data_IF_025070515252
#
_entry.id   IF_025070515252
#
_cell.length_a   1.000
_cell.length_b   1.000
_cell.length_c   1.000
_cell.angle_alpha   90.00
_cell.angle_beta   90.00
_cell.angle_gamma   90.00
#
_symmetry.space_group_name_H-M   'P 1'
#
loop_
_entity.id
_entity.type
_entity.pdbx_description
1 polymer ?
#
# COMPACT_ATOMS: atom_id res chain seq x y z
N UNK A 1 10.26 -12.16 15.02
CA UNK A 1 10.15 -10.76 15.01
C UNK A 1 8.83 -10.94 16.42
N UNK A 2 8.93 -10.23 17.35
CA UNK A 2 7.93 -10.22 18.32
C UNK A 2 8.21 -8.73 18.86
N UNK A 3 6.79 -8.46 18.80
CA UNK A 3 6.91 -6.92 19.17
C UNK A 3 5.38 -7.54 21.13
N UNK A 4 5.96 -6.98 21.98
CA UNK A 4 5.36 -7.34 23.35
C UNK A 4 4.60 -6.25 23.77
N UNK A 5 3.65 -6.01 24.23
CA UNK A 5 3.23 -4.77 25.00
C UNK A 5 2.99 -3.62 24.54
N UNK A 6 3.22 -3.41 22.94
CA UNK A 6 3.49 -2.00 22.29
C UNK A 6 1.98 -0.83 22.68
N UNK A 7 2.78 -0.26 23.40
CA UNK A 7 1.59 1.25 23.87
C UNK A 7 2.35 2.20 23.14
N UNK A 8 1.90 3.30 22.05
CA UNK A 8 2.26 4.51 22.16
C UNK A 8 1.05 5.54 21.97
N UNK A 9 1.49 6.72 22.75
CA UNK A 9 0.23 7.67 23.01
C UNK A 9 0.69 8.85 22.04
N UNK A 10 -0.48 9.56 21.77
CA UNK A 10 0.08 10.91 21.43
C UNK A 10 -0.81 12.16 22.28
N UNK A 11 -0.27 12.92 21.60
CA UNK A 11 -1.20 14.23 22.73
C UNK A 11 -2.85 14.31 22.03
N UNK A 12 -3.60 13.44 23.16
CA UNK A 12 -5.01 13.20 23.46
C UNK A 12 -5.42 12.03 22.07
N UNK A 13 -4.58 10.91 21.80
CA UNK A 13 -5.05 9.73 21.72
C UNK A 13 -4.02 8.78 21.99
N UNK A 14 -4.72 8.09 22.60
CA UNK A 14 -3.71 6.37 22.54
C UNK A 14 -3.69 5.70 21.25
N UNK A 15 -2.65 5.64 20.38
CA UNK A 15 -2.85 4.73 19.00
C UNK A 15 -2.67 3.60 19.32
N UNK A 16 -2.36 3.05 20.02
CA UNK A 16 -1.47 1.23 20.52
C UNK A 16 -1.74 1.43 22.10
N UNK A 17 -2.12 0.46 22.61
CA UNK A 17 -2.66 0.01 23.73
C UNK A 17 -2.52 -1.51 23.73
N UNK A 18 -1.02 -1.62 24.55
CA UNK A 18 -0.57 -3.02 24.88
C UNK A 18 -0.85 -4.52 23.49
N UNK A 19 -0.27 -3.54 22.51
CA UNK A 19 -0.26 -4.58 21.36
C UNK A 19 1.01 -5.37 20.53
N UNK A 20 0.23 -6.88 20.86
CA UNK A 20 1.21 -8.04 20.59
C UNK A 20 1.34 -8.08 19.38
N UNK A 21 2.36 -8.51 18.65
CA UNK A 21 2.50 -8.85 17.26
C UNK A 21 3.70 -10.06 17.03
N UNK A 22 3.62 -11.22 16.60
CA UNK A 22 4.62 -12.56 16.54
C UNK A 22 4.37 -12.71 14.86
N UNK A 23 5.38 -12.57 13.85
CA UNK A 23 5.82 -13.03 12.92
C UNK A 23 7.22 -13.90 13.06
N UNK A 24 6.44 -14.92 12.44
CA UNK A 24 7.80 -15.93 12.02
C UNK A 24 8.41 -16.05 10.92
N UNK A 25 9.59 -16.52 10.51
CA UNK A 25 10.71 -16.50 9.28
C UNK A 25 10.34 -17.17 8.21
N UNK A 26 10.67 -16.24 7.40
CA UNK A 26 10.12 -16.91 5.66
C UNK A 26 8.29 -17.07 6.02
N UNK A 27 7.49 -16.39 7.12
CA UNK A 27 6.30 -16.31 6.61
C UNK A 27 5.84 -14.78 5.86
N UNK A 28 4.42 -15.09 5.60
CA UNK A 28 3.60 -13.73 5.04
C UNK A 28 2.96 -13.56 6.15
N UNK A 29 3.10 -12.49 6.98
CA UNK A 29 2.15 -12.35 8.01
C UNK A 29 0.96 -10.97 8.03
N UNK A 30 -0.20 -11.08 7.52
CA UNK A 30 -1.22 -9.77 7.28
C UNK A 30 -1.31 -9.13 8.43
N UNK A 31 -1.51 -8.01 8.59
CA UNK A 31 -2.37 -6.84 9.70
C UNK A 31 -3.61 -6.48 9.04
N UNK A 32 -4.89 -6.90 9.81
CA UNK A 32 -5.91 -6.22 9.21
C UNK A 32 -6.56 -5.05 10.45
N UNK A 33 -7.51 -4.29 10.01
CA UNK A 33 -8.33 -3.39 10.98
C UNK A 33 -8.90 -2.19 9.75
N UNK A 34 -9.75 -1.69 10.75
CA UNK A 34 -10.36 -0.46 10.30
C UNK A 34 -9.36 0.73 10.08
N UNK A 35 -9.15 1.98 9.28
CA UNK A 35 -8.72 2.80 9.34
C UNK A 35 -8.41 4.08 10.67
N UNK A 36 -7.48 4.02 11.10
CA UNK A 36 -7.18 4.66 12.48
C UNK A 36 -6.91 3.82 13.64
N UNK A 37 -7.33 2.07 13.44
CA UNK A 37 -6.86 0.90 14.32
C UNK A 37 -5.79 0.92 15.09
N UNK A 38 -4.63 2.30 14.30
CA UNK A 38 -3.24 1.64 14.63
C UNK A 38 -1.86 0.96 13.93
N UNK A 39 -2.62 0.23 12.69
CA UNK A 39 -1.92 -0.60 12.01
C UNK A 39 -0.33 0.11 11.21
N UNK A 40 -0.53 1.10 10.63
CA UNK A 40 0.72 2.30 10.44
C UNK A 40 1.32 2.65 11.41
N UNK A 41 0.63 3.29 12.66
CA UNK A 41 1.49 3.20 14.26
C UNK A 41 2.43 2.37 14.16
N UNK A 42 2.14 1.29 14.20
CA UNK A 42 2.83 -0.33 14.70
C UNK A 42 3.88 -0.47 13.86
N UNK A 43 3.58 -0.25 12.56
CA UNK A 43 4.67 -0.39 11.67
C UNK A 43 5.81 0.65 11.84
N UNK A 44 5.44 1.95 12.04
CA UNK A 44 6.18 2.93 12.01
C UNK A 44 6.79 3.10 13.60
N UNK A 45 6.44 2.14 14.74
CA UNK A 45 7.21 1.67 15.61
C UNK A 45 7.93 0.76 15.46
N UNK A 46 8.09 -0.35 14.73
CA UNK A 46 8.48 -1.34 13.77
C UNK A 46 9.98 -0.91 13.72
N UNK A 47 9.46 0.17 12.39
CA UNK A 47 10.63 0.76 11.44
C UNK A 47 11.44 1.58 12.15
N UNK A 48 11.19 2.24 13.31
CA UNK A 48 12.24 2.75 14.08
C UNK A 48 12.13 4.73 13.78
N UNK A 49 10.86 4.75 12.88
CA UNK A 49 10.19 6.10 12.72
C UNK A 49 9.69 6.65 14.07
N UNK A 50 9.30 5.80 14.74
CA UNK A 50 8.84 6.22 15.95
C UNK A 50 10.28 5.77 16.53
N UNK A 51 11.20 6.53 17.52
CA UNK A 51 12.24 5.99 18.30
C UNK A 51 12.08 5.40 19.45
N UNK A 52 13.33 4.13 19.80
CA UNK A 52 12.61 3.59 21.07
C UNK A 52 12.67 4.70 22.02
N UNK A 53 12.10 4.43 23.11
CA UNK A 53 11.90 5.52 24.63
C UNK A 53 10.60 6.33 23.94
N UNK A 54 10.02 6.68 22.86
CA UNK A 54 8.76 7.53 22.69
C UNK A 54 7.31 6.53 22.65
N UNK A 55 7.65 5.18 23.06
CA UNK A 55 6.76 4.34 23.21
C UNK A 55 6.82 3.08 24.19
N UNK A 56 6.01 2.31 24.97
CA UNK A 56 6.21 1.28 26.15
C UNK A 56 6.41 0.04 25.23
N UNK A 57 6.79 -0.97 25.87
CA UNK A 57 7.15 -2.28 25.35
C UNK A 57 8.34 -2.78 24.87
N UNK A 58 8.49 -4.07 24.08
CA UNK A 58 9.67 -4.33 23.60
C UNK A 58 9.40 -4.98 21.79
N UNK A 59 10.23 -4.48 21.48
CA UNK A 59 10.92 -5.19 20.04
C UNK A 59 11.96 -6.79 20.33
N UNK A 60 11.31 -7.64 20.10
CA UNK A 60 12.07 -8.89 19.91
C UNK A 60 12.81 -8.86 18.43
N UNK A 61 13.44 -8.93 17.62
CA UNK A 61 13.87 -9.49 16.57
C UNK A 61 15.37 -10.54 16.75
N UNK A 62 15.48 -11.66 15.93
CA UNK A 62 15.93 -12.70 16.05
C UNK A 62 16.42 -13.37 17.33
N UNK A 63 15.56 -13.33 18.40
CA UNK A 63 15.94 -13.43 19.64
C UNK A 63 16.62 -12.55 20.58
N UNK A 64 16.92 -11.51 19.86
CA UNK A 64 17.49 -10.06 21.14
C UNK A 64 16.58 -8.72 21.16
N UNK A 65 16.52 -8.17 22.17
CA UNK A 65 15.52 -7.25 22.45
C UNK A 65 16.49 -6.03 21.22
N UNK A 66 15.34 -5.56 20.46
CA UNK A 66 16.18 -3.90 20.03
C UNK A 66 15.83 -2.88 20.07
N UNK A 67 16.46 -1.69 19.88
CA UNK A 67 15.97 -0.27 20.50
C UNK A 67 16.14 0.46 19.61
N UNK A 68 15.20 0.84 18.32
CA UNK A 68 15.77 1.46 17.16
C UNK A 68 15.56 2.83 17.23
N UNK A 69 16.44 3.60 17.59
CA UNK A 69 16.34 5.03 16.88
C UNK A 69 16.34 6.24 15.99
N UNK A 70 16.01 5.17 15.11
CA UNK A 70 15.70 5.90 13.66
C UNK A 70 15.89 5.00 12.51
N UNK A 71 15.34 5.13 11.43
CA UNK A 71 14.75 4.22 10.37
C UNK A 71 16.09 3.39 9.96
N UNK A 72 17.81 3.82 9.66
CA UNK A 72 18.71 3.37 9.45
C UNK A 72 18.92 2.34 10.69
N UNK A 73 18.93 2.41 11.75
CA UNK A 73 19.11 1.44 12.89
C UNK A 73 18.07 -0.04 12.35
N UNK A 74 16.88 -0.05 11.86
CA UNK A 74 15.75 -1.04 11.70
C UNK A 74 16.66 -1.55 10.28
N UNK A 75 16.76 -0.68 9.39
CA UNK A 75 17.18 -0.93 8.00
C UNK A 75 18.61 -1.50 7.89
N UNK A 76 19.39 -1.66 8.46
CA UNK A 76 20.93 -2.26 9.49
C UNK A 76 20.52 -3.84 9.96
N UNK A 77 19.70 -4.30 10.73
CA UNK A 77 18.79 -5.04 10.83
C UNK A 77 18.27 -6.01 9.67
N UNK A 78 18.13 -5.84 8.58
CA UNK A 78 17.19 -5.97 7.56
C UNK A 78 15.72 -5.67 6.89
N UNK A 79 15.38 -4.57 7.96
CA UNK A 79 13.92 -4.40 8.15
C UNK A 79 13.91 -2.88 7.67
N UNK A 80 12.67 -3.19 6.32
CA UNK A 80 12.53 -2.42 5.25
C UNK A 80 10.99 -2.07 5.37
N UNK A 81 11.05 -0.92 5.43
CA UNK A 81 9.12 -0.57 4.97
C UNK A 81 9.07 0.16 3.82
N UNK A 82 7.80 -0.18 3.21
CA UNK A 82 7.27 0.61 1.82
C UNK A 82 5.86 0.80 2.39
N UNK A 83 6.15 2.47 2.46
CA UNK A 83 4.59 3.48 2.90
C UNK A 83 3.87 3.30 1.51
N UNK A 84 2.43 3.39 2.03
CA UNK A 84 1.55 3.49 0.68
C UNK A 84 1.22 4.66 -0.42
N UNK A 85 2.53 5.38 0.30
CA UNK A 85 2.45 6.49 -0.68
C UNK A 85 4.25 6.71 -0.94
N UNK A 86 3.85 6.21 -2.34
CA UNK A 86 5.72 5.81 -2.84
C UNK A 86 6.51 7.16 -2.48
N UNK A 87 8.02 6.54 -2.43
CA UNK A 87 8.66 7.27 -2.06
C UNK A 87 9.87 7.48 -3.11
N UNK A 88 9.31 7.59 -4.42
CA UNK A 88 10.06 7.76 -5.59
C UNK A 88 10.20 9.15 -5.48
N UNK A 89 11.24 9.80 -6.54
CA UNK A 89 12.02 10.75 -7.15
C UNK A 89 11.35 10.73 -8.69
N UNK A 90 10.47 11.19 -8.98
CA UNK A 90 9.96 11.31 -10.69
C UNK A 90 10.43 11.35 -11.33
N UNK A 91 11.41 12.37 -11.32
CA UNK A 91 12.28 13.11 -12.58
C UNK A 91 13.62 12.03 -12.31
N UNK A 92 13.93 11.61 -11.47
CA UNK A 92 14.75 10.44 -11.51
C UNK A 92 14.56 9.33 -12.21
N UNK A 93 16.04 8.23 -12.87
CA UNK A 93 15.88 7.50 -13.27
C UNK A 93 15.47 5.96 -12.18
N UNK A 94 15.22 4.87 -12.86
CA UNK A 94 14.74 3.59 -11.93
C UNK A 94 16.07 3.15 -11.59
N UNK A 95 17.30 3.60 -11.49
CA UNK A 95 18.79 2.86 -11.14
C UNK A 95 18.57 4.06 -9.75
N UNK A 96 18.37 5.36 -10.70
CA UNK A 96 19.13 6.45 -8.89
C UNK A 96 18.23 6.09 -7.98
N UNK A 97 16.51 6.06 -8.32
CA UNK A 97 15.63 5.55 -7.14
C UNK A 97 16.41 4.37 -6.83
N UNK A 98 16.44 3.37 -7.09
CA UNK A 98 17.11 2.06 -6.16
C UNK A 98 18.26 2.10 -5.16
N UNK A 99 18.84 3.16 -6.13
CA UNK A 99 20.17 3.05 -4.79
C UNK A 99 20.23 4.71 -4.09
N UNK A 100 18.81 5.64 -4.31
CA UNK A 100 18.85 6.99 -4.12
C UNK A 100 19.36 6.57 -2.32
N UNK A 101 20.36 7.67 -1.42
CA UNK A 101 20.84 7.42 -0.36
C UNK A 101 21.66 5.94 -0.07
N UNK A 102 22.20 5.42 -1.01
CA UNK A 102 23.06 3.90 -0.65
C UNK A 102 23.36 3.88 -2.19
N UNK A 103 23.80 4.98 -2.86
CA UNK A 103 24.58 5.39 -4.25
C UNK A 103 25.91 4.36 -4.20
N UNK A 104 26.18 3.38 -5.28
CA UNK A 104 27.57 2.93 -5.03
C UNK A 104 28.68 3.37 -5.79
N UNK A 105 29.51 3.82 -5.03
CA UNK A 105 30.64 4.44 -4.66
C UNK A 105 32.24 4.03 -5.24
N UNK A 106 33.10 4.72 -6.18
CA UNK A 106 34.39 3.84 -6.56
C UNK A 106 35.13 5.41 -6.36
N UNK A 107 36.05 5.46 -5.27
CA UNK A 107 37.37 6.30 -5.15
C UNK A 107 36.26 7.34 -4.82
N UNK A 108 34.93 7.31 -4.53
CA UNK A 108 34.38 9.12 -3.57
C UNK A 108 33.76 9.33 -4.84
N UNK A 109 33.27 8.65 -6.03
CA UNK A 109 32.46 9.14 -6.97
C UNK A 109 31.39 7.87 -7.04
N UNK A 110 30.33 8.31 -7.91
CA UNK A 110 29.76 7.46 -8.02
C UNK A 110 29.79 6.31 -9.35
N UNK A 111 29.30 5.49 -9.57
CA UNK A 111 30.02 4.33 -10.18
C UNK A 111 28.51 4.03 -10.88
N UNK A 112 28.16 5.00 -12.27
CA UNK A 112 27.08 4.92 -12.61
C UNK A 112 27.01 3.63 -13.50
N UNK A 113 28.21 3.03 -14.06
CA UNK A 113 28.28 1.54 -14.83
C UNK A 113 27.67 0.70 -13.92
N UNK A 114 28.40 0.25 -12.65
CA UNK A 114 27.89 -0.48 -11.53
C UNK A 114 26.76 -0.48 -11.16
N UNK A 115 25.99 0.72 -10.85
CA UNK A 115 24.89 1.44 -10.33
C UNK A 115 23.60 0.67 -11.07
N UNK A 116 23.94 0.60 -12.66
CA UNK A 116 22.82 0.70 -14.01
C UNK A 116 22.91 -1.59 -13.72
N UNK A 117 24.41 -1.73 -13.51
CA UNK A 117 24.34 -3.38 -14.04
C UNK A 117 23.46 -4.05 -12.39
N UNK A 118 23.83 -3.31 -11.18
CA UNK A 118 23.23 -3.96 -9.95
C UNK A 118 21.50 -3.59 -9.67
N UNK A 119 21.03 -2.21 -10.44
CA UNK A 119 19.97 -1.93 -10.82
C UNK A 119 19.07 -3.08 -11.37
N UNK A 120 19.44 -3.13 -13.25
CA UNK A 120 19.50 -4.36 -13.70
C UNK A 120 18.96 -5.76 -13.20
N UNK A 121 19.53 -6.14 -12.35
CA UNK A 121 20.10 -7.25 -11.58
C UNK A 121 18.05 -7.48 -10.59
N UNK A 122 18.78 -6.21 -10.43
CA UNK A 122 17.12 -5.77 -9.06
C UNK A 122 15.84 -5.93 -9.53
N UNK A 123 15.67 -5.54 -11.01
CA UNK A 123 14.70 -4.99 -11.61
C UNK A 123 14.47 -6.36 -13.01
N UNK A 124 15.26 -7.45 -12.60
CA UNK A 124 14.91 -8.52 -13.07
C UNK A 124 14.28 -9.60 -12.13
N UNK A 125 14.89 -9.17 -10.66
CA UNK A 125 13.91 -9.95 -9.19
C UNK A 125 12.66 -9.80 -9.30
N UNK A 126 12.47 -8.43 -9.24
CA UNK A 126 10.99 -8.29 -9.45
C UNK A 126 10.05 -8.14 -10.92
N UNK A 127 10.99 -8.05 -12.13
CA UNK A 127 10.20 -8.66 -12.81
C UNK A 127 9.54 -7.12 -13.83
N UNK A 128 10.28 -6.34 -13.66
CA UNK A 128 10.59 -4.87 -14.25
C UNK A 128 11.44 -5.33 -15.48
N UNK A 129 10.99 -4.82 -16.57
CA UNK A 129 11.67 -5.23 -17.98
C UNK A 129 11.89 -3.68 -18.78
N UNK A 130 11.59 -2.49 -18.10
CA UNK A 130 12.56 -1.16 -18.61
C UNK A 130 13.72 -1.00 -18.70
N UNK A 131 14.47 -0.21 -18.92
CA UNK A 131 15.43 0.23 -18.81
C UNK A 131 16.04 0.75 -17.58
N UNK A 132 17.29 1.03 -16.97
CA UNK A 132 17.62 1.75 -15.44
C UNK A 132 17.43 2.54 -15.87
N UNK A 133 17.87 3.71 -17.33
CA UNK A 133 17.99 4.81 -17.26
C UNK A 133 16.61 5.55 -17.49
N UNK A 134 15.62 4.55 -17.70
CA UNK A 134 14.24 5.59 -17.87
C UNK A 134 13.40 6.16 -16.55
N UNK A 135 13.13 7.37 -16.53
CA UNK A 135 12.37 8.04 -15.45
C UNK A 135 11.59 7.13 -15.08
N UNK A 136 11.14 7.19 -13.60
CA UNK A 136 9.81 7.24 -12.95
C UNK A 136 8.48 7.98 -13.13
N UNK A 137 8.66 8.88 -13.67
CA UNK A 137 7.13 9.45 -14.49
C UNK A 137 6.85 8.77 -15.72
N UNK A 138 8.05 7.90 -16.45
CA UNK A 138 7.28 7.38 -17.52
C UNK A 138 6.89 6.65 -17.46
N UNK A 139 6.51 5.82 -16.32
CA UNK A 139 6.28 4.34 -15.82
C UNK A 139 4.55 4.46 -15.35
N UNK A 140 3.72 3.67 -15.41
CA UNK A 140 2.89 3.59 -14.86
C UNK A 140 2.77 2.92 -13.30
N UNK A 141 2.15 3.12 -12.51
CA UNK A 141 1.64 3.13 -10.77
C UNK A 141 2.51 1.80 -10.64
N UNK A 142 2.08 0.83 -11.28
CA UNK A 142 2.23 -0.73 -10.86
C UNK A 142 3.54 -0.83 -10.92
N UNK A 143 4.28 -0.63 -12.09
CA UNK A 143 5.99 -0.51 -12.28
C UNK A 143 6.31 0.07 -11.47
N UNK A 144 6.06 1.54 -10.68
CA UNK A 144 6.71 2.49 -9.67
C UNK A 144 6.53 1.52 -8.51
N UNK A 145 5.28 0.80 -7.93
CA UNK A 145 5.33 -0.08 -6.79
C UNK A 145 6.52 -1.10 -6.92
N UNK A 146 6.76 -1.81 -7.77
CA UNK A 146 7.67 -2.87 -8.36
C UNK A 146 9.18 -2.26 -8.25
N UNK A 147 9.46 -1.06 -8.24
CA UNK A 147 10.72 -0.17 -8.24
C UNK A 147 11.02 -0.09 -6.70
N UNK A 148 9.86 0.13 -5.79
CA UNK A 148 9.68 0.20 -4.59
C UNK A 148 10.66 -1.00 -4.02
N UNK A 149 10.20 -2.20 -4.19
CA UNK A 149 10.37 -3.48 -3.79
C UNK A 149 11.88 -3.53 -4.36
N UNK A 150 12.18 -3.28 -5.85
CA UNK A 150 13.76 -3.51 -6.06
C UNK A 150 14.99 -2.08 -4.94
N UNK A 151 14.28 -1.06 -4.77
CA UNK A 151 15.03 -0.32 -3.95
C UNK A 151 14.67 -0.76 -2.39
N UNK A 152 13.88 -1.56 -2.01
CA UNK A 152 13.73 -1.96 -0.69
C UNK A 152 15.05 -3.68 -0.37
N UNK A 153 14.39 -4.44 -1.66
CA UNK A 153 15.54 -5.59 -1.46
C UNK A 153 17.21 -4.67 -2.20
N UNK A 154 17.86 -3.96 -2.63
CA UNK A 154 19.16 -3.12 -2.50
C UNK A 154 19.60 -3.10 -1.32
N UNK A 155 18.65 -3.13 -0.34
CA UNK A 155 19.47 -2.85 1.27
C UNK A 155 19.36 -4.12 2.44
N UNK A 156 19.58 -5.30 1.24
CA UNK A 156 19.47 -6.96 2.13
C UNK A 156 18.36 -7.34 3.26
N UNK A 157 17.31 -7.00 2.82
CA UNK A 157 16.33 -7.17 3.66
C UNK A 157 15.52 -8.38 4.07
N UNK A 158 15.52 -8.54 5.18
CA UNK A 158 15.64 -9.62 5.95
C UNK A 158 13.57 -9.89 6.14
N UNK A 159 13.18 -9.04 6.69
CA UNK A 159 11.86 -8.37 7.07
C UNK A 159 11.73 -7.50 6.00
N UNK A 160 10.24 -7.29 5.13
CA UNK A 160 9.86 -6.25 4.24
C UNK A 160 8.63 -6.19 5.06
N UNK A 161 8.12 -4.59 5.14
CA UNK A 161 6.83 -4.21 5.33
C UNK A 161 6.17 -3.72 4.44
N UNK A 162 4.93 -3.92 4.23
CA UNK A 162 4.39 -3.32 2.76
C UNK A 162 2.52 -2.89 3.89
N UNK A 163 2.77 -1.46 3.16
CA UNK A 163 1.57 -0.88 3.90
C UNK A 163 0.36 -0.05 2.87
N UNK A 164 -0.10 -1.14 2.65
CA UNK A 164 -1.32 -0.77 1.59
C UNK A 164 -0.61 -1.13 0.15
N UNK A 165 -0.17 -2.09 -0.55
CA UNK A 165 0.96 -2.28 -1.29
C UNK A 165 0.21 -2.09 -2.54
N UNK A 166 -1.16 -2.92 -2.48
CA UNK A 166 -2.22 -2.88 -4.03
C UNK A 166 -3.37 -1.73 -3.95
N UNK A 167 -3.45 -1.00 -2.85
CA UNK A 167 -4.13 0.26 -3.07
C UNK A 167 -4.63 1.23 -4.11
N UNK A 168 -3.94 1.07 -5.25
CA UNK A 168 -3.81 2.15 -6.65
C UNK A 168 -3.00 1.07 -7.41
N UNK A 169 -3.36 -0.30 -7.56
CA UNK A 169 -2.88 -0.94 -8.80
C UNK A 169 -4.20 -1.74 -8.91
N UNK A 170 -4.36 -2.43 -10.19
CA UNK A 170 -5.23 -3.08 -11.09
C UNK A 170 -5.17 -4.58 -11.01
N UNK A 171 -6.09 -5.28 -10.89
CA UNK A 171 -6.39 -7.03 -10.48
C UNK A 171 -4.82 -7.59 -11.07
N UNK A 172 -4.41 -7.32 -12.15
CA UNK A 172 -3.22 -7.99 -12.97
C UNK A 172 -2.27 -7.55 -11.95
N UNK A 173 -1.32 -6.16 -12.00
CA UNK A 173 -0.41 -5.62 -11.14
C UNK A 173 -0.75 -5.97 -9.73
N UNK A 174 -1.84 -5.93 -9.12
CA UNK A 174 -2.08 -6.62 -7.63
C UNK A 174 -1.56 -8.28 -7.64
N UNK A 175 -2.40 -9.32 -8.79
CA UNK A 175 -1.71 -10.73 -8.58
C UNK A 175 -0.16 -10.64 -9.23
N UNK A 176 0.34 -9.74 -9.43
CA UNK A 176 1.75 -10.19 -10.59
C UNK A 176 2.57 -9.34 -8.92
N UNK A 177 2.22 -8.83 -7.80
CA UNK A 177 2.93 -8.38 -6.98
C UNK A 177 2.56 -9.36 -5.40
N UNK A 178 1.46 -10.10 -5.42
CA UNK A 178 1.08 -10.84 -4.39
C UNK A 178 2.44 -12.11 -4.93
N UNK A 179 2.79 -12.63 -6.86
CA UNK A 179 3.32 -13.78 -6.99
C UNK A 179 4.77 -13.29 -6.21
N UNK A 180 5.21 -12.20 -7.06
CA UNK A 180 6.68 -11.69 -6.08
C UNK A 180 6.40 -11.80 -4.98
N UNK A 181 5.51 -11.37 -3.60
CA UNK A 181 5.40 -12.05 -2.45
C UNK A 181 5.90 -12.78 -2.50
N UNK A 182 5.29 -13.93 -2.74
CA UNK A 182 5.45 -15.68 -2.41
C UNK A 182 6.54 -15.81 -3.13
N UNK A 183 7.28 -15.03 -4.12
CA UNK A 183 8.90 -15.66 -4.43
C UNK A 183 9.87 -15.32 -3.33
N UNK A 184 9.43 -14.01 -2.68
CA UNK A 184 10.45 -13.92 -1.77
C UNK A 184 10.73 -14.67 -0.60
N UNK A 185 9.26 -14.81 0.01
CA UNK A 185 9.01 -15.70 1.46
C UNK A 185 9.76 -17.19 0.65
N UNK A 186 9.49 -17.22 -0.53
CA UNK A 186 10.13 -19.19 -0.72
C UNK A 186 12.09 -18.15 -1.22
N UNK A 187 12.21 -17.45 -1.18
CA UNK A 187 13.42 -16.90 -0.46
C UNK A 187 14.51 -16.77 1.09
N UNK A 188 13.37 -16.75 1.69
CA UNK A 188 13.39 -16.69 3.26
C UNK A 188 13.12 -15.44 3.66
N UNK A 189 12.45 -14.59 2.62
CA UNK A 189 12.52 -13.12 3.31
C UNK A 189 10.87 -13.08 3.65
N UNK A 190 11.06 -12.34 5.32
CA UNK A 190 9.50 -12.75 5.81
C UNK A 190 8.93 -11.47 4.85
N UNK A 191 7.59 -11.21 5.15
CA UNK A 191 6.88 -10.15 5.02
C UNK A 191 5.60 -9.93 6.12
N UNK A 192 5.05 -8.57 6.14
CA UNK A 192 4.48 -8.44 6.61
C UNK A 192 3.67 -7.26 6.02
N UNK A 193 1.88 -7.36 5.48
CA UNK A 193 1.14 -6.89 4.92
C UNK A 193 0.30 -5.96 5.25
N UNK A 194 -0.10 -4.54 5.16
CA UNK A 194 -1.01 -4.02 5.76
C UNK A 194 -1.88 -3.99 4.66
N UNK A 195 -3.14 -4.96 4.59
CA UNK A 195 -4.31 -4.59 3.42
C UNK A 195 -5.85 -4.43 4.06
N UNK A 196 -6.43 -4.09 3.66
CA UNK A 196 -8.04 -3.75 3.40
C UNK A 196 -8.40 -5.04 2.67
N UNK A 197 -7.82 -5.54 1.67
CA UNK A 197 -8.52 -6.23 0.64
C UNK A 197 -8.24 -7.79 1.32
N UNK A 198 -9.45 -8.19 1.71
CA UNK A 198 -9.52 -9.60 2.15
C UNK A 198 -8.79 -10.93 1.16
N UNK A 199 -9.53 -10.95 -0.13
CA UNK A 199 -9.00 -11.89 -0.91
C UNK A 199 -8.00 -12.00 -1.05
N UNK A 200 -7.19 -11.02 -1.73
CA UNK A 200 -5.99 -10.54 -1.41
C UNK A 200 -4.93 -11.34 0.19
N UNK A 201 -5.70 -10.95 1.30
CA UNK A 201 -4.56 -11.83 2.44
C UNK A 201 -4.80 -13.21 2.49
N UNK A 202 -6.14 -13.53 1.91
CA UNK A 202 -6.78 -14.95 2.27
C UNK A 202 -5.47 -15.66 1.10
N UNK A 203 -5.73 -15.39 0.35
CA UNK A 203 -4.49 -15.88 -1.13
C UNK A 203 -2.91 -15.97 -0.66
N UNK A 204 -2.43 -15.02 0.11
CA UNK A 204 -1.28 -15.56 0.34
C UNK A 204 -0.47 -15.15 1.43
N UNK A 205 -1.40 -14.97 3.33
CA UNK A 205 -1.07 -14.79 4.38
C UNK A 205 -0.95 -16.21 4.60
N UNK A 206 0.03 -16.21 5.97
CA UNK A 206 0.24 -17.59 6.44
C UNK A 206 -0.19 -17.58 7.73
N UNK A 207 -0.28 -15.96 8.31
CA UNK A 207 -0.83 -15.66 9.63
C UNK A 207 -1.76 -14.37 9.10
N UNK A 208 -3.44 -13.62 10.19
CA UNK A 208 -3.57 -12.67 10.07
C UNK A 208 -3.69 -12.06 10.93
N UNK A 209 -2.80 -11.18 11.37
CA UNK A 209 -3.18 -10.31 12.97
C UNK A 209 -4.66 -9.19 12.69
N UNK A 210 -5.71 -9.22 13.47
CA UNK A 210 -6.71 -7.86 13.51
C UNK A 210 -6.37 -7.19 14.53
N UNK A 211 -6.41 -6.42 14.35
CA UNK A 211 -6.10 -4.66 14.83
C UNK A 211 -7.27 -4.14 14.87
N UNK A 212 -8.09 -3.54 16.01
CA UNK A 212 -8.70 -2.24 16.58
C UNK A 212 -8.78 -1.78 17.51
N UNK A 213 -9.20 -0.19 17.30
CA UNK A 213 -8.94 0.67 18.31
C UNK A 213 -7.91 0.43 19.44
N UNK A 214 -6.51 0.44 18.56
CA UNK A 214 -5.00 0.35 18.92
C UNK A 214 -4.53 -1.10 19.52
N UNK A 215 -5.69 -2.15 19.79
CA UNK A 215 -5.75 -3.13 20.14
C UNK A 215 -5.85 -4.50 19.46
N UNK A 216 -4.84 -5.31 20.18
CA UNK A 216 -4.61 -6.86 19.18
C UNK A 216 -5.62 -7.57 19.25
N UNK A 217 -6.72 -8.34 18.80
CA UNK A 217 -7.96 -8.49 18.76
C UNK A 217 -8.03 -10.00 19.26
N UNK A 218 -7.25 -10.68 17.85
CA UNK A 218 -6.30 -12.02 17.97
C UNK A 218 -6.00 -11.87 16.15
N UNK A 219 -4.82 -13.59 16.53
CA UNK A 219 -4.24 -13.92 15.05
C UNK A 219 -4.55 -14.95 14.69
N UNK A 220 -5.29 -15.30 13.32
CA UNK A 220 -5.96 -16.54 12.93
C UNK A 220 -4.63 -16.92 12.07
N UNK A 221 -4.43 -18.43 12.06
CA UNK A 221 -4.14 -18.85 11.05
C UNK A 221 -4.41 -19.51 10.06
N UNK A 222 -3.82 -19.06 8.67
CA UNK A 222 -4.35 -18.80 7.31
C UNK A 222 -4.17 -20.00 6.60
N UNK A 223 -3.03 -21.46 7.25
CA UNK A 223 -2.81 -22.35 6.10
C UNK A 223 -3.56 -23.70 6.03
N UNK A 224 -4.76 -23.14 6.83
CA UNK A 224 -6.17 -24.09 6.68
C UNK A 224 -6.98 -24.09 5.13
N UNK A 225 -6.59 -23.11 4.17
CA UNK A 225 -7.01 -22.65 2.91
C UNK A 225 -8.82 -22.43 2.94
N UNK A 226 -9.48 -22.87 4.44
CA UNK A 226 -10.93 -22.18 4.48
C UNK A 226 -10.47 -20.57 5.65
N UNK A 227 -10.34 -19.67 5.06
CA UNK A 227 -10.36 -18.65 5.75
C UNK A 227 -11.03 -17.90 6.08
N UNK A 228 -12.35 -18.04 7.15
CA UNK A 228 -13.46 -17.38 7.85
C UNK A 228 -13.71 -15.88 7.27
N UNK A 229 -13.42 -15.36 6.30
CA UNK A 229 -13.68 -13.83 5.83
C UNK A 229 -14.27 -12.54 7.12
N UNK A 230 -15.77 -14.02 7.03
CA UNK A 230 -16.73 -13.28 8.40
C UNK A 230 -16.19 -12.92 9.52
N UNK A 231 -14.89 -13.89 9.91
CA UNK A 231 -14.65 -13.73 11.36
C UNK A 231 -13.83 -12.75 11.79
N UNK A 232 -12.84 -12.52 10.16
CA UNK A 232 -11.96 -11.45 9.97
C UNK A 232 -12.70 -10.12 10.58
N UNK A 233 -13.63 -10.12 9.18
CA UNK A 233 -14.85 -8.48 9.18
C UNK A 233 -15.11 -8.56 10.69
N UNK A 234 -16.08 -9.39 11.50
CA UNK A 234 -16.21 -9.08 12.65
C UNK A 234 -15.30 -8.75 13.83
N UNK A 235 -14.19 -9.40 13.68
CA UNK A 235 -13.09 -8.89 14.39
C UNK A 235 -12.34 -7.17 14.51
N UNK A 236 -12.16 -7.06 13.16
CA UNK A 236 -12.09 -5.69 12.17
C UNK A 236 -13.27 -4.61 12.93
N UNK A 237 -14.34 -4.89 12.51
CA UNK A 237 -15.48 -4.05 13.05
C UNK A 237 -16.21 -4.42 14.57
N UNK A 238 -15.85 -5.05 15.19
CA UNK A 238 -16.42 -5.93 16.43
C UNK A 238 -18.23 -5.91 16.76
N UNK A 239 -19.05 -6.16 15.87
CA UNK A 239 -20.23 -6.43 15.42
C UNK A 239 -20.42 -7.11 14.57
N UNK A 240 -21.09 -7.90 14.92
CA UNK A 240 -21.95 -8.74 12.69
C UNK A 240 -22.25 -7.82 12.12
N UNK A 241 -21.94 -7.90 10.57
CA UNK A 241 -21.99 -7.17 9.79
C UNK A 241 -23.64 -8.12 9.55
N UNK A 242 -25.00 -8.40 9.93
CA UNK A 242 -26.02 -9.01 9.57
C UNK A 242 -26.73 -8.22 8.08
N UNK A 243 -26.44 -6.91 7.56
CA UNK A 243 -26.43 -6.65 6.35
C UNK A 243 -25.24 -5.81 5.67
N UNK A 244 -24.21 -6.18 4.76
CA UNK A 244 -23.51 -5.40 4.14
C UNK A 244 -23.85 -4.03 3.40
N UNK A 245 -25.53 -4.67 2.30
CA UNK A 245 -25.80 -3.72 1.67
C UNK A 245 -27.39 -3.51 2.19
N UNK A 246 -27.47 -2.27 3.11
CA UNK A 246 -29.14 -2.31 3.50
C UNK A 246 -29.90 -1.79 2.54
N UNK A 247 -31.02 -2.69 2.43
CA UNK A 247 -32.30 -2.29 1.35
C UNK A 247 -32.54 -0.98 1.71
N UNK A 248 -32.06 -0.41 0.42
CA UNK A 248 -32.88 0.82 0.30
C UNK A 248 -33.84 1.46 -0.74
N UNK A 249 -35.17 1.55 -0.67
CA UNK A 249 -36.06 2.08 -1.35
C UNK A 249 -35.96 3.74 -1.15
N UNK A 250 -35.14 3.84 -2.85
CA UNK A 250 -35.31 5.33 -3.06
C UNK A 250 -36.61 5.63 -3.19
N UNK A 251 -36.97 7.38 -2.37
CA UNK A 251 -38.52 8.01 -3.00
C UNK A 251 -37.34 9.05 -4.15
N UNK A 252 -37.91 8.73 -5.13
CA UNK A 252 -37.28 9.79 -6.17
C UNK A 252 -37.97 10.62 -6.33
N UNK A 253 -37.23 12.10 -6.25
CA UNK A 253 -38.25 13.30 -6.76
C UNK A 253 -37.82 13.67 -7.86
N UNK A 254 -38.21 15.02 -8.14
CA UNK A 254 -38.26 15.58 -9.50
C UNK A 254 -36.57 15.62 -10.01
N UNK A 255 -35.71 15.95 -11.42
CA UNK A 255 -34.11 15.78 -11.60
C UNK A 255 -34.12 17.37 -11.27
N UNK A 256 -32.44 16.60 -10.82
CA UNK A 256 -31.85 17.86 -10.08
C UNK A 256 -30.48 18.22 -10.19
N UNK A 257 -29.92 17.31 -11.51
CA UNK A 257 -28.48 17.67 -12.05
C UNK A 257 -29.09 16.83 -13.08
N UNK A 258 -28.34 17.59 -14.24
CA UNK A 258 -28.35 17.00 -15.75
C UNK A 258 -27.39 17.12 -16.48
N UNK A 259 -26.03 16.53 -17.40
CA UNK A 259 -25.24 16.55 -18.28
C UNK A 259 -25.29 16.03 -19.23
N UNK A 260 -25.35 16.69 -20.76
CA UNK A 260 -25.89 16.05 -21.65
C UNK A 260 -24.66 16.16 -22.74
N UNK A 261 -24.34 15.55 -23.67
CA UNK A 261 -23.44 15.57 -24.48
C UNK A 261 -21.57 16.36 -24.10
N UNK A 262 -21.68 15.47 -22.64
CA UNK A 262 -20.51 16.15 -21.95
C UNK A 262 -19.25 15.17 -22.73
N UNK A 263 -18.39 16.56 -23.03
CA UNK A 263 -16.98 15.71 -24.06
C UNK A 263 -15.69 16.59 -23.34
N UNK A 264 -15.03 15.77 -23.18
CA UNK A 264 -13.86 16.19 -22.17
C UNK A 264 -12.49 15.75 -22.76
N UNK A 265 -11.42 17.22 -23.02
CA UNK A 265 -9.88 16.80 -23.78
C UNK A 265 -9.37 16.91 -22.16
N UNK A 266 -8.04 16.10 -22.74
CA UNK A 266 -6.88 16.18 -21.63
C UNK A 266 -5.73 18.07 -21.60
N UNK A 267 -6.12 18.32 -20.37
CA UNK A 267 -5.97 19.63 -20.24
C UNK A 267 -4.56 20.06 -21.01
N UNK A 268 -3.66 19.11 -21.14
CA UNK A 268 -2.02 19.81 -21.61
C UNK A 268 -2.37 18.98 -23.43
N UNK A 269 -2.95 18.14 -23.53
CA UNK A 269 -3.33 17.91 -25.10
C UNK A 269 -4.49 17.66 -25.37
N UNK A 270 -4.72 18.66 -25.86
CA UNK A 270 -6.52 18.93 -26.24
C UNK A 270 -6.84 18.03 -27.48
N UNK A 271 -5.59 17.13 -28.23
CA UNK A 271 -6.36 16.65 -29.24
C UNK A 271 -6.98 15.19 -28.54
N UNK A 272 -6.21 14.79 -27.26
CA UNK A 272 -6.93 13.59 -26.59
C UNK A 272 -8.47 14.12 -25.87
N UNK A 273 -9.42 13.19 -26.42
CA UNK A 273 -10.39 12.90 -25.60
C UNK A 273 -10.51 11.95 -24.23
N UNK A 274 -10.77 12.19 -23.30
CA UNK A 274 -10.55 11.57 -21.66
C UNK A 274 -11.73 10.87 -21.67
N UNK A 275 -13.23 12.40 -21.68
CA UNK A 275 -14.40 12.03 -21.51
C UNK A 275 -15.16 12.10 -22.74
N UNK A 276 -15.99 11.17 -23.79
CA UNK A 276 -16.82 11.03 -24.65
C UNK A 276 -18.37 11.46 -24.71
N UNK A 277 -19.00 11.88 -24.91
CA UNK A 277 -19.97 12.21 -24.98
C UNK A 277 -21.14 11.78 -23.61
N UNK A 278 -20.25 12.22 -22.77
CA UNK A 278 -21.18 11.80 -21.47
C UNK A 278 -22.30 11.92 -20.83
N UNK A 279 -23.73 11.49 -20.35
CA UNK A 279 -24.66 11.96 -20.45
C UNK A 279 -24.84 11.32 -18.86
N UNK A 280 -25.46 12.19 -17.93
CA UNK A 280 -25.98 11.62 -16.22
C UNK A 280 -27.05 12.67 -16.07
N UNK A 281 -27.80 12.35 -15.47
CA UNK A 281 -29.08 12.96 -14.73
C UNK A 281 -29.12 12.17 -13.19
N UNK A 282 -29.48 12.92 -12.57
CA UNK A 282 -29.82 13.23 -10.93
C UNK A 282 -31.24 13.55 -10.46
N UNK A 283 -31.91 12.40 -9.76
CA UNK A 283 -33.16 13.06 -9.29
C UNK A 283 -33.26 13.12 -7.51
N UNK A 284 -33.75 13.78 -7.09
CA UNK A 284 -34.06 14.43 -6.02
C UNK A 284 -34.11 13.09 -5.13
N UNK A 285 -33.05 12.44 -3.79
CA UNK A 285 -33.31 11.20 -3.16
C UNK A 285 -32.60 10.27 -3.57
N UNK A 286 -31.82 10.38 -5.12
CA UNK A 286 -31.53 9.41 -5.78
C UNK A 286 -29.83 9.25 -5.38
N UNK A 287 -29.38 8.46 -5.46
CA UNK A 287 -28.01 7.72 -5.26
C UNK A 287 -27.54 7.10 -6.95
N UNK A 288 -26.86 8.41 -7.59
CA UNK A 288 -26.49 7.53 -9.07
C UNK A 288 -24.62 7.48 -8.51
N UNK A 289 -24.29 5.66 -9.49
CA UNK A 289 -23.47 4.99 -9.19
C UNK A 289 -22.03 5.06 -10.04
N UNK A 290 -21.16 5.70 -10.30
CA UNK A 290 -20.09 5.76 -11.76
C UNK A 290 -19.24 4.53 -11.47
N UNK A 291 -19.70 3.96 -12.26
CA UNK A 291 -18.51 2.35 -12.43
C UNK A 291 -17.86 2.22 -13.57
N UNK A 292 -16.39 1.98 -13.47
CA UNK A 292 -15.75 1.47 -14.79
C UNK A 292 -13.86 1.29 -14.13
N UNK A 293 -13.35 0.78 -14.98
CA UNK A 293 -12.28 0.33 -14.76
C UNK A 293 -11.08 2.05 -14.71
N UNK A 294 -9.81 1.53 -13.90
CA UNK A 294 -8.59 2.82 -13.94
C UNK A 294 -8.69 3.47 -15.40
N UNK A 295 -8.28 4.58 -15.67
CA UNK A 295 -8.59 5.53 -16.93
C UNK A 295 -9.61 5.39 -17.61
N UNK A 296 -11.10 4.89 -17.18
CA UNK A 296 -12.57 5.41 -17.87
C UNK A 296 -12.68 6.64 -17.73
N UNK A 297 -11.83 7.81 -17.17
CA UNK A 297 -12.52 8.97 -17.56
C UNK A 297 -13.34 9.48 -16.09
N UNK A 298 -13.88 8.52 -15.09
CA UNK A 298 -14.37 9.07 -14.14
C UNK A 298 -14.17 10.20 -13.47
N UNK A 299 -12.81 10.06 -13.26
CA UNK A 299 -12.69 11.18 -12.50
C UNK A 299 -12.38 12.70 -13.15
N UNK A 300 -11.94 12.55 -14.97
CA UNK A 300 -12.03 13.36 -15.24
C UNK A 300 -13.65 14.38 -15.69
N UNK A 301 -14.15 13.50 -15.34
CA UNK A 301 -15.51 13.55 -15.67
C UNK A 301 -16.16 14.89 -14.61
N UNK A 302 -16.02 14.03 -13.50
CA UNK A 302 -16.39 14.21 -11.77
C UNK A 302 -15.44 15.88 -11.68
N UNK A 303 -14.55 15.94 -11.87
CA UNK A 303 -13.37 17.08 -12.00
C UNK A 303 -13.78 18.01 -13.09
N UNK A 304 -14.23 17.72 -13.91
CA UNK A 304 -14.75 18.71 -14.79
C UNK A 304 -16.08 18.94 -15.19
N UNK A 305 -17.10 18.64 -14.52
CA UNK A 305 -18.10 18.61 -13.80
C UNK A 305 -18.49 19.74 -12.18
N UNK A 306 -17.33 19.48 -11.74
CA UNK A 306 -16.66 20.54 -10.57
C UNK A 306 -16.29 21.63 -10.83
N UNK A 307 -16.42 22.12 -12.24
CA UNK A 307 -15.35 23.23 -12.60
C UNK A 307 -13.95 23.55 -12.34
N UNK A 308 -12.79 21.87 -12.00
CA UNK A 308 -11.76 21.96 -12.07
C UNK A 308 -10.59 21.62 -12.71
N UNK A 309 -9.48 22.05 -13.33
CA UNK A 309 -9.19 22.48 -14.58
C UNK A 309 -8.79 21.24 -15.27
N UNK A 310 -10.06 20.54 -15.89
CA UNK A 310 -10.08 19.50 -16.88
C UNK A 310 -11.42 19.75 -18.10
N UNK A 311 -10.37 20.41 -18.97
CA UNK A 311 -11.71 20.57 -20.17
C UNK A 311 -11.46 21.86 -20.64
N UNK A 312 -11.41 22.18 -21.51
CA UNK A 312 -11.85 23.88 -22.59
C UNK A 312 -12.69 23.72 -23.27
N UNK A 313 -13.48 24.44 -23.49
CA UNK A 313 -14.72 24.79 -23.78
C UNK A 313 -15.91 23.72 -23.56
N UNK A 314 -15.95 23.39 -22.32
CA UNK A 314 -16.85 22.54 -21.87
C UNK A 314 -18.61 23.77 -22.06
#
# INVERSE_FOLDING_TARGET
LEMRSITKVFPGVRALDDVSLTVERGHIHAICGENGAGKSTLMKVLSGVYAHGTYEGDIVYEGEVVAFKNLRDSEAKGIVIIHQELALSPHLSIAENIFLNNEITKRGLIDWNRTNQEAQKLMAKVGLREKPDTKVMEIGVGKQQLVEIAKALSKQVRLLILDEPTAALNDEDSSHLLDLLRQLRSQGISCIIISHKLNEIASIADKTTIIRDGKTIETLDMSGGKVDQERIIKGMVGREMENRYPAHTPTLGEEVFRVENWTVHHPEDKTRVVVDNANIHVRRGEIVGLAGIMGAGRTELARSVFGHSWGSNI
#
